data_IF_603507505610
#
_entry.id   IF_603507505610
#
_cell.length_a   1.000
_cell.length_b   1.000
_cell.length_c   1.000
_cell.angle_alpha   90.00
_cell.angle_beta   90.00
_cell.angle_gamma   90.00
#
_symmetry.space_group_name_H-M   'P 1'
#
loop_
_entity.id
_entity.type
_entity.pdbx_description
1 polymer ?
#
# COMPACT_ATOMS: atom_id res chain seq x y z
N UNK A 1 -9.67 -12.41 -4.58
CA UNK A 1 -8.81 -11.77 -5.37
C UNK A 1 -8.91 -10.28 -5.37
N UNK A 2 -7.96 -9.22 -4.51
CA UNK A 2 -8.03 -8.20 -5.08
C UNK A 2 -7.99 -7.52 -6.53
N UNK A 3 -8.80 -6.67 -6.47
CA UNK A 3 -8.97 -5.88 -8.11
C UNK A 3 -7.93 -4.68 -8.16
N UNK A 4 -7.46 -3.71 -8.62
CA UNK A 4 -6.61 -3.18 -8.96
C UNK A 4 -7.33 -1.88 -8.87
N UNK A 5 -8.73 -2.04 -9.84
CA UNK A 5 -10.03 -0.74 -9.86
C UNK A 5 -10.73 -0.70 -8.10
N UNK A 6 -10.55 -0.82 -7.55
CA UNK A 6 -11.18 -1.39 -5.66
C UNK A 6 -9.71 0.04 -4.92
N UNK A 7 -8.41 -0.30 -5.69
CA UNK A 7 -7.22 1.07 -4.94
C UNK A 7 -7.94 2.38 -5.17
N UNK A 8 -7.72 3.06 -4.95
CA UNK A 8 -8.29 4.40 -5.32
C UNK A 8 -6.60 5.46 -4.64
N UNK A 9 -6.26 7.08 -5.43
CA UNK A 9 -5.39 7.60 -5.33
C UNK A 9 -6.51 8.00 -3.36
N UNK A 10 -4.98 8.83 -2.88
CA UNK A 10 -5.01 9.00 -1.46
C UNK A 10 -6.34 8.24 -0.59
N UNK A 11 -6.45 6.78 -0.85
CA UNK A 11 -6.34 5.73 0.51
C UNK A 11 -5.28 5.47 1.04
N UNK A 12 -6.00 5.26 2.38
CA UNK A 12 -4.99 4.82 3.01
C UNK A 12 -4.32 3.29 3.26
N UNK A 13 -3.32 2.86 3.51
CA UNK A 13 -2.77 1.40 3.58
C UNK A 13 -2.22 1.62 4.72
N UNK A 14 -2.68 -0.09 5.25
CA UNK A 14 -2.71 -0.49 6.73
C UNK A 14 -2.60 -1.76 6.69
N UNK A 15 -1.20 -2.19 7.73
CA UNK A 15 -1.01 -3.64 7.63
C UNK A 15 -2.42 -4.69 8.22
N UNK A 16 -1.77 -5.68 8.68
CA UNK A 16 -2.81 -6.43 9.41
C UNK A 16 -2.94 -5.77 10.58
N UNK A 17 -2.40 -5.23 11.50
CA UNK A 17 -1.72 -4.97 13.26
C UNK A 17 -3.20 -3.49 12.82
N UNK A 18 -3.49 -3.03 11.75
CA UNK A 18 -4.19 -1.74 11.66
C UNK A 18 -3.33 -0.25 11.95
N UNK A 19 -1.87 -0.55 11.50
CA UNK A 19 -0.83 0.69 12.09
C UNK A 19 -0.69 1.12 10.20
N UNK A 20 -0.71 1.92 10.14
CA UNK A 20 -0.76 3.22 9.05
C UNK A 20 0.85 2.47 8.05
N UNK A 21 0.75 2.38 7.15
CA UNK A 21 1.70 2.16 6.30
C UNK A 21 2.13 3.52 5.39
N UNK A 22 1.03 4.06 4.60
CA UNK A 22 1.25 4.83 3.21
C UNK A 22 -0.27 5.45 3.05
N UNK A 23 0.20 5.94 1.99
CA UNK A 23 -1.10 6.75 1.14
C UNK A 23 -0.29 5.91 -0.51
N UNK A 24 -1.87 5.59 -1.14
CA UNK A 24 -1.73 5.63 -2.31
C UNK A 24 -1.49 6.58 -3.26
N UNK A 25 -0.42 6.94 -3.57
CA UNK A 25 -0.23 7.72 -5.06
C UNK A 25 -0.87 7.07 -6.41
N UNK A 26 -0.99 5.51 -6.49
CA UNK A 26 -1.91 5.41 -7.87
C UNK A 26 -1.29 4.10 -7.96
N UNK A 27 -1.48 3.50 -9.01
CA UNK A 27 -1.47 2.01 -9.62
C UNK A 27 -0.01 2.04 -10.58
N UNK A 28 1.17 1.65 -10.28
CA UNK A 28 2.27 1.66 -11.62
C UNK A 28 1.79 1.07 -13.06
N UNK A 29 2.43 0.92 -14.07
CA UNK A 29 1.88 -0.13 -14.96
C UNK A 29 2.38 -1.55 -14.97
N UNK A 30 3.25 -1.78 -13.79
CA UNK A 30 2.92 -3.53 -13.70
C UNK A 30 2.61 -3.95 -12.53
N UNK A 31 1.37 -3.28 -12.21
CA UNK A 31 0.33 -3.40 -11.44
C UNK A 31 0.59 -3.41 -9.88
N UNK A 32 1.64 -2.97 -9.42
CA UNK A 32 2.11 -2.31 -8.28
C UNK A 32 1.62 -1.30 -7.48
N UNK A 33 0.99 -1.26 -6.39
CA UNK A 33 0.68 0.20 -5.72
C UNK A 33 1.85 0.87 -5.30
N UNK A 34 2.07 2.00 -5.78
CA UNK A 34 2.68 3.18 -5.51
C UNK A 34 2.41 3.76 -4.55
N UNK A 35 3.23 4.01 -3.47
CA UNK A 35 2.93 5.12 -2.38
C UNK A 35 3.78 6.50 -2.27
N UNK A 36 2.80 7.03 -1.98
CA UNK A 36 3.06 8.60 -2.24
C UNK A 36 3.88 8.92 -1.18
N UNK A 37 5.11 9.95 -1.66
CA UNK A 37 6.62 10.40 -0.95
C UNK A 37 6.62 10.79 0.06
N UNK A 38 5.19 11.73 -0.03
CA UNK A 38 4.52 12.94 1.01
C UNK A 38 4.50 12.33 2.47
N UNK A 39 4.52 10.61 2.66
CA UNK A 39 3.92 9.89 3.59
C UNK A 39 4.66 9.21 4.00
N UNK A 40 6.36 9.18 3.28
CA UNK A 40 7.17 7.86 3.48
C UNK A 40 8.15 8.79 4.53
N UNK A 41 8.94 7.83 5.08
CA UNK A 41 10.09 8.14 6.14
C UNK A 41 11.03 8.81 5.61
N UNK A 42 11.53 8.25 4.41
CA UNK A 42 12.62 9.05 3.68
C UNK A 42 12.04 9.67 2.40
N UNK A 43 10.44 10.15 2.38
CA UNK A 43 10.23 11.05 1.29
C UNK A 43 10.64 10.53 -0.79
N UNK A 44 10.56 8.91 -0.42
CA UNK A 44 10.87 8.53 -1.38
C UNK A 44 9.78 7.61 -2.36
N UNK A 45 9.15 7.58 -3.39
CA UNK A 45 8.07 6.54 -3.71
C UNK A 45 8.61 5.09 -3.50
N UNK A 46 7.48 4.59 -2.58
CA UNK A 46 7.68 3.35 -2.75
C UNK A 46 6.88 2.18 -3.37
N UNK A 47 7.11 0.79 -3.26
CA UNK A 47 5.82 0.11 -4.32
C UNK A 47 5.61 -1.16 -3.43
N UNK A 48 4.94 -1.62 -3.45
CA UNK A 48 4.07 -3.28 -3.10
C UNK A 48 3.61 -3.54 -3.98
N UNK A 49 4.04 -5.15 -3.82
CA UNK A 49 2.68 -6.13 -4.80
C UNK A 49 1.51 -5.92 -4.39
N UNK A 50 0.82 -6.00 -5.66
CA UNK A 50 -0.73 -6.18 -5.38
C UNK A 50 -1.00 -7.58 -4.67
N UNK A 51 -0.28 -8.67 -4.71
CA UNK A 51 0.18 -9.53 -3.92
C UNK A 51 0.04 -9.21 -2.24
N UNK A 52 0.24 -8.45 -1.69
CA UNK A 52 0.34 -7.83 -0.69
C UNK A 52 -1.20 -7.68 0.27
N UNK A 53 -1.89 -7.51 -0.38
CA UNK A 53 -3.12 -7.12 -0.24
C UNK A 53 -3.75 -8.03 -0.27
N UNK A 54 -4.70 -7.82 0.97
CA UNK A 54 -5.84 -9.16 1.52
C UNK A 54 -6.92 -8.19 1.13
N UNK A 55 -7.60 -7.37 1.60
CA UNK A 55 -8.72 -7.03 0.54
C UNK A 55 -9.02 -5.73 1.19
N UNK A 56 -9.75 -4.75 0.49
CA UNK A 56 -10.26 -3.21 0.26
C UNK A 56 -11.30 -2.97 0.69
N UNK A 57 -11.54 -1.95 1.82
CA UNK A 57 -12.79 -1.18 1.68
C UNK A 57 -12.40 0.03 2.01
N UNK A 58 -12.72 1.08 2.88
CA UNK A 58 -12.30 2.40 2.85
C UNK A 58 -11.08 2.66 2.83
N UNK A 59 -9.98 1.52 3.31
CA UNK A 59 -8.34 1.78 3.29
C UNK A 59 -7.89 -0.18 2.09
N UNK A 60 -6.87 0.33 1.64
CA UNK A 60 -5.49 -1.04 1.38
C UNK A 60 -5.42 -1.80 3.00
N UNK A 61 -6.49 -2.73 2.90
CA UNK A 61 -5.38 -3.79 4.18
C UNK A 61 -4.63 -4.77 3.48
N UNK A 62 -3.27 -4.88 3.92
CA UNK A 62 -2.38 -5.64 3.99
C UNK A 62 -2.28 -6.98 4.84
N UNK A 63 -1.46 -7.97 3.99
CA UNK A 63 -1.61 -9.54 4.84
C UNK A 63 -0.74 -9.49 5.60
N UNK A 64 0.02 -8.65 6.22
CA UNK A 64 0.94 -8.89 7.02
C UNK A 64 1.06 -7.22 7.39
N UNK A 65 2.01 -7.01 8.67
CA UNK A 65 2.39 -6.14 9.78
C UNK A 65 2.94 -5.14 8.71
N UNK A 66 2.85 -3.57 9.11
CA UNK A 66 3.32 -2.65 9.14
C UNK A 66 4.77 -2.68 8.85
N UNK A 67 5.44 -2.89 9.94
CA UNK A 67 6.63 -2.99 9.71
C UNK A 67 7.00 -4.01 9.18
N UNK A 68 6.74 -5.30 9.14
CA UNK A 68 6.79 -6.08 8.06
C UNK A 68 7.04 -5.33 6.44
N UNK A 69 5.64 -4.92 6.54
CA UNK A 69 5.45 -4.20 4.84
C UNK A 69 6.82 -2.86 4.26
N UNK A 70 6.91 -2.19 5.45
CA UNK A 70 7.94 -1.59 5.06
C UNK A 70 8.88 -1.65 4.96
N UNK A 71 9.47 -3.00 5.62
CA UNK A 71 10.75 -3.69 5.47
C UNK A 71 10.92 -4.32 4.10
N UNK A 72 9.89 -4.61 3.27
CA UNK A 72 9.77 -5.49 2.16
C UNK A 72 9.42 -4.71 0.99
N UNK A 73 9.22 -3.11 1.11
CA UNK A 73 8.46 -2.25 -0.01
C UNK A 73 9.84 -2.44 -0.81
N UNK A 74 9.70 -1.60 -1.83
CA UNK A 74 10.70 -1.25 -3.11
C UNK A 74 10.93 0.19 -2.92
#
# INVERSE_FOLDING_TARGET
MVRVDQIKEDMEIVGNDGEHVGIVDGIDPDGEIKISRSDTPDRLHHFLPLATVEFVDDRVHLNRTSTRAMAEWR
#
